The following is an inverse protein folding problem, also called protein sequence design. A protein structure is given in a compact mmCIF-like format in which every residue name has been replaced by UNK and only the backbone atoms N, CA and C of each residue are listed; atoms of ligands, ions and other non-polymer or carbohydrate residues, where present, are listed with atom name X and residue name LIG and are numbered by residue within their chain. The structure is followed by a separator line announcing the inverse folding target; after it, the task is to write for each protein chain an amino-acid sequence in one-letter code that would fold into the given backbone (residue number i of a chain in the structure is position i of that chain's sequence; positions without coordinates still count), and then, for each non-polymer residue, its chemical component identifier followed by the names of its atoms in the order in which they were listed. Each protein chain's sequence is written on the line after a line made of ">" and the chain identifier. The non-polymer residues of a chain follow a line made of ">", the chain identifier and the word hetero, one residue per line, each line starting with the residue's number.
data_IF_172633684295
#
_entry.id   IF_172633684295
#
_cell.length_a   1.000
_cell.length_b   1.000
_cell.length_c   1.000
_cell.angle_alpha   90.00
_cell.angle_beta   90.00
_cell.angle_gamma   90.00
#
_symmetry.space_group_name_H-M   'P 1'
#
loop_
_entity.id
_entity.type
_entity.pdbx_description
1 polymer ?
#
# COMPACT_ATOMS: atom_id res chain seq x y z
N UNK A 1 11.91 16.83 15.83
CA UNK A 1 10.22 16.07 16.15
C UNK A 1 10.45 14.91 15.08
N UNK A 2 10.19 13.52 16.08
CA UNK A 2 10.43 11.96 15.68
C UNK A 2 9.60 11.92 14.63
N UNK A 3 8.99 12.35 13.45
CA UNK A 3 7.95 12.08 12.45
C UNK A 3 7.63 10.78 12.61
N UNK A 4 6.30 10.20 12.69
CA UNK A 4 6.00 8.66 12.37
C UNK A 4 4.69 8.69 11.92
N UNK A 5 4.45 8.41 11.24
CA UNK A 5 3.15 8.22 9.99
C UNK A 5 2.61 7.30 11.06
N UNK A 6 1.29 7.92 11.14
CA UNK A 6 0.48 7.18 11.62
C UNK A 6 -0.56 6.22 10.63
N UNK A 7 -1.48 4.77 10.51
CA UNK A 7 -1.99 4.13 9.57
C UNK A 7 -3.24 5.33 9.28
N UNK A 8 -3.79 4.71 8.12
CA UNK A 8 -4.49 5.81 7.57
C UNK A 8 -6.30 5.16 7.67
N UNK A 9 -5.86 3.66 8.78
CA UNK A 9 -7.14 3.26 9.03
C UNK A 9 -7.31 2.79 10.62
N UNK A 10 -7.88 2.34 11.24
CA UNK A 10 -7.38 1.69 12.85
C UNK A 10 -6.74 0.94 12.68
N UNK A 11 -6.28 0.67 14.09
CA UNK A 11 -5.47 0.00 14.70
C UNK A 11 -5.40 -1.43 13.57
N UNK A 12 -3.80 -1.79 13.37
CA UNK A 12 -4.49 -3.52 12.35
C UNK A 12 -3.36 -4.21 13.68
N UNK A 13 -4.33 -5.34 13.49
CA UNK A 13 -4.02 -6.75 14.24
C UNK A 13 -2.74 -7.48 13.39
N UNK A 14 -1.32 -7.73 14.32
CA UNK A 14 -0.47 -7.89 13.55
C UNK A 14 0.13 -8.82 14.81
N UNK A 15 1.09 -10.06 14.50
CA UNK A 15 2.16 -10.89 15.26
C UNK A 15 3.34 -9.91 15.07
N UNK A 16 4.39 -10.24 16.82
CA UNK A 16 5.43 -10.01 16.35
C UNK A 16 6.23 -10.95 17.35
N UNK A 17 7.86 -11.63 16.99
CA UNK A 17 8.23 -12.37 17.04
C UNK A 17 9.22 -12.38 18.66
N UNK A 18 9.04 -13.23 20.03
CA UNK A 18 9.31 -12.63 21.10
C UNK A 18 9.57 -13.93 22.16
N UNK A 19 11.05 -14.21 22.28
CA UNK A 19 11.65 -15.69 22.71
C UNK A 19 10.97 -16.86 21.74
N UNK A 20 11.19 -16.65 20.67
CA UNK A 20 11.25 -17.61 19.30
C UNK A 20 9.50 -17.88 19.79
N UNK A 21 8.52 -17.17 20.06
CA UNK A 21 7.09 -17.32 19.93
C UNK A 21 5.99 -16.06 19.02
N UNK A 22 5.41 -16.36 18.10
CA UNK A 22 4.94 -14.97 18.01
C UNK A 22 3.55 -14.70 18.83
N UNK A 23 3.76 -13.48 19.37
CA UNK A 23 3.17 -12.71 19.83
C UNK A 23 1.93 -11.83 19.65
N UNK A 24 0.67 -11.88 19.94
CA UNK A 24 -0.28 -10.89 19.60
C UNK A 24 -0.11 -9.49 19.90
N UNK A 25 -0.24 -8.57 18.56
CA UNK A 25 0.24 -6.89 18.73
C UNK A 25 -0.42 -6.48 17.73
N UNK A 26 -0.76 -4.73 18.15
CA UNK A 26 -1.29 -4.03 17.48
C UNK A 26 -0.31 -3.17 16.72
N UNK A 27 -0.33 -3.17 15.30
CA UNK A 27 -0.11 -2.11 14.62
C UNK A 27 -0.60 -0.40 14.79
N UNK A 28 0.29 0.54 15.20
CA UNK A 28 -0.41 1.92 15.18
C UNK A 28 0.22 2.99 14.18
N UNK A 29 1.37 2.68 13.88
CA UNK A 29 2.26 3.57 12.88
C UNK A 29 3.65 3.07 12.36
N UNK A 30 4.24 3.85 11.36
CA UNK A 30 5.74 3.57 11.03
C UNK A 30 6.55 4.64 10.47
N UNK A 31 7.40 3.94 10.50
CA UNK A 31 8.38 5.40 9.97
C UNK A 31 9.90 4.79 9.65
N UNK A 32 10.18 5.37 8.48
CA UNK A 32 11.86 5.06 7.72
C UNK A 32 12.97 5.76 8.53
N UNK A 33 13.77 4.60 9.08
CA UNK A 33 15.41 4.93 9.50
C UNK A 33 16.27 5.54 8.25
N UNK A 34 17.30 6.60 8.44
CA UNK A 34 17.90 6.99 7.52
C UNK A 34 18.92 6.06 6.69
N UNK A 35 18.94 4.70 7.19
CA UNK A 35 19.40 3.33 6.67
C UNK A 35 18.32 2.48 5.36
N UNK A 36 17.31 3.56 5.66
CA UNK A 36 16.44 2.66 4.56
C UNK A 36 15.64 1.93 5.14
N UNK A 37 15.47 1.04 6.54
CA UNK A 37 15.20 0.50 7.48
C UNK A 37 13.78 0.89 7.45
N UNK A 38 12.55 0.07 7.72
CA UNK A 38 11.45 0.59 8.37
C UNK A 38 11.12 -0.36 9.78
N UNK A 39 10.78 1.03 10.69
CA UNK A 39 10.36 0.92 12.15
C UNK A 39 8.88 1.04 12.36
N UNK A 40 8.64 0.26 13.15
CA UNK A 40 7.25 -0.46 13.37
C UNK A 40 7.18 0.14 14.35
N UNK A 41 5.67 1.21 14.76
CA UNK A 41 5.28 1.14 16.14
C UNK A 41 4.08 0.16 17.03
N UNK A 42 4.23 -0.56 17.70
CA UNK A 42 3.21 -1.65 17.76
C UNK A 42 3.02 -1.08 19.57
N UNK A 43 2.01 -2.11 19.13
CA UNK A 43 1.26 -2.00 20.85
C UNK A 43 0.84 -3.68 21.44
N UNK A 44 1.52 -3.95 22.80
CA UNK A 44 1.15 -5.70 22.82
C UNK A 44 0.74 -5.41 24.72
N UNK A 45 0.54 -6.57 24.83
CA UNK A 45 -0.05 -7.20 25.97
C UNK A 45 1.08 -8.21 26.84
N UNK A 46 2.10 -7.52 27.38
CA UNK A 46 3.17 -8.50 27.80
C UNK A 46 3.16 -8.67 29.57
N UNK A 47 2.56 -10.18 30.13
CA UNK A 47 3.30 -10.16 31.34
C UNK A 47 1.62 -9.64 31.68
N UNK A 48 0.34 -9.12 31.02
CA UNK A 48 -0.49 -8.43 31.95
C UNK A 48 -0.23 -7.38 31.63
N UNK A 49 0.59 -6.39 31.00
CA UNK A 49 0.69 -4.64 30.74
C UNK A 49 0.93 -4.76 29.41
N UNK A 50 -0.19 -3.18 29.10
CA UNK A 50 0.19 -2.88 27.67
C UNK A 50 1.47 -2.10 27.52
N UNK A 51 2.12 -2.58 26.77
CA UNK A 51 3.20 -2.06 26.28
C UNK A 51 3.24 -1.24 24.61
N UNK A 52 4.27 -0.53 24.70
CA UNK A 52 4.54 0.21 23.22
C UNK A 52 6.28 0.09 23.14
N UNK A 53 6.18 -0.46 21.38
CA UNK A 53 7.56 -0.51 21.34
C UNK A 53 7.87 0.11 19.35
N UNK A 54 8.65 0.05 19.23
CA UNK A 54 9.44 0.08 17.81
C UNK A 54 10.54 -1.35 17.88
N UNK A 55 10.16 -1.57 16.50
CA UNK A 55 10.33 -2.91 16.08
C UNK A 55 10.81 -2.97 14.82
N UNK A 56 11.62 -3.75 14.44
CA UNK A 56 12.09 -3.84 12.57
C UNK A 56 10.75 -5.02 12.12
N UNK A 57 10.46 -4.32 10.74
CA UNK A 57 9.32 -4.61 9.85
C UNK A 57 9.42 -6.60 9.53
N UNK A 58 10.86 -7.16 9.59
CA UNK A 58 10.97 -8.03 9.72
C UNK A 58 11.00 -9.29 10.83
N UNK A 59 10.35 -8.44 12.17
CA UNK A 59 10.20 -9.17 13.08
C UNK A 59 8.79 -9.22 13.32
N UNK A 60 8.27 -9.01 12.37
CA UNK A 60 6.47 -9.21 11.94
C UNK A 60 5.72 -9.28 11.66
N UNK A 61 4.41 -10.02 11.64
CA UNK A 61 3.75 -10.70 10.38
C UNK A 61 2.10 -10.16 10.75
N UNK A 62 1.41 -10.58 9.83
CA UNK A 62 0.02 -10.42 10.04
C UNK A 62 -0.21 -11.72 10.64
N UNK A 63 -1.35 -11.48 11.50
CA UNK A 63 -1.94 -12.86 12.28
C UNK A 63 -1.91 -13.76 11.45
N UNK A 64 -1.59 -15.05 11.50
CA UNK A 64 -1.99 -16.56 10.50
C UNK A 64 -3.14 -17.01 11.24
N UNK A 65 -4.56 -16.20 10.33
CA UNK A 65 -5.39 -16.95 10.26
C UNK A 65 -5.61 -18.52 9.98
N UNK A 66 -6.48 -18.64 10.97
CA UNK A 66 -6.21 -20.60 10.69
C UNK A 66 -7.54 -20.52 9.20
N UNK A 67 -7.10 -20.94 8.02
CA UNK A 67 -8.14 -20.87 6.84
C UNK A 67 -9.36 -20.64 7.48
N UNK A 68 -9.60 -19.45 7.15
CA UNK A 68 -11.44 -19.64 6.69
C UNK A 68 -11.37 -20.34 5.72
N UNK A 69 -11.64 -21.36 4.93
CA UNK A 69 -12.62 -21.74 3.58
C UNK A 69 -12.65 -20.36 3.06
N UNK A 70 -12.43 -20.30 2.03
CA UNK A 70 -12.87 -19.08 1.26
C UNK A 70 -14.07 -19.23 1.20
N UNK A 71 -14.68 -17.60 1.80
CA UNK A 71 -16.35 -17.57 1.68
C UNK A 71 -16.22 -17.17 0.03
N UNK A 72 -17.42 -17.70 -0.77
CA UNK A 72 -17.85 -17.51 -1.56
C UNK A 72 -17.64 -16.23 -2.31
N UNK A 73 -16.77 -15.49 -3.34
CA UNK A 73 -16.14 -15.03 -3.76
C UNK A 73 -17.08 -13.77 -4.28
N UNK A 74 -18.02 -13.53 -3.36
CA UNK A 74 -18.83 -12.05 -4.11
C UNK A 74 -18.29 -10.92 -4.60
N UNK A 75 -18.72 -11.15 -6.17
CA UNK A 75 -17.85 -9.97 -6.67
C UNK A 75 -18.06 -8.69 -6.23
N UNK A 76 -16.86 -8.51 -4.74
CA UNK A 76 -16.44 -6.85 -4.62
C UNK A 76 -16.27 -6.04 -5.81
N UNK A 77 -17.25 -5.27 -6.05
CA UNK A 77 -17.37 -4.57 -6.76
C UNK A 77 -16.44 -4.02 -8.30
N UNK A 78 -15.98 -4.85 -8.89
CA UNK A 78 -15.20 -4.93 -10.31
C UNK A 78 -15.66 -4.25 -11.19
N UNK A 79 -14.98 -2.37 -11.10
CA UNK A 79 -15.45 -1.70 -12.42
C UNK A 79 -15.42 -2.09 -13.86
N UNK A 80 -14.69 -2.50 -13.66
CA UNK A 80 -13.95 -3.90 -15.30
C UNK A 80 -14.89 -4.46 -15.61
N UNK A 81 -16.14 -4.50 -15.21
CA UNK A 81 -17.40 -5.38 -15.79
C UNK A 81 -18.69 -4.17 -16.35
N UNK A 82 -18.42 -3.33 -15.76
CA UNK A 82 -19.12 -2.10 -16.00
C UNK A 82 -18.71 -0.98 -17.47
N UNK A 83 -17.06 -0.93 -17.70
CA UNK A 83 -17.05 -0.50 -19.16
C UNK A 83 -16.69 -1.49 -20.02
N UNK A 84 -17.12 -2.84 -19.92
CA UNK A 84 -17.51 -3.40 -21.16
C UNK A 84 -18.70 -3.24 -21.73
N UNK A 85 -19.80 -2.89 -21.32
CA UNK A 85 -21.18 -2.50 -21.29
C UNK A 85 -21.46 -1.69 -21.87
N UNK A 86 -20.52 0.06 -22.40
CA UNK A 86 -20.25 0.77 -22.60
C UNK A 86 -20.01 0.91 -24.54
N UNK A 87 -19.37 0.24 -25.18
CA UNK A 87 -18.87 -0.03 -26.24
C UNK A 87 -19.51 -0.78 -27.49
N UNK A 88 -20.89 0.03 -27.44
CA UNK A 88 -21.23 -0.25 -28.89
C UNK A 88 -22.47 0.77 -29.44
N UNK A 89 -21.59 2.32 -28.84
CA UNK A 89 -22.30 3.41 -28.73
C UNK A 89 -21.53 3.78 -29.99
N UNK A 90 -21.20 3.64 -31.39
CA UNK A 90 -21.00 4.30 -32.31
C UNK A 90 -19.86 5.57 -31.82
N UNK A 91 -18.57 5.29 -31.73
CA UNK A 91 -17.40 6.29 -31.44
C UNK A 91 -17.02 6.53 -32.93
N UNK A 92 -17.23 7.65 -33.38
CA UNK A 92 -16.60 8.63 -34.76
C UNK A 92 -15.72 8.82 -33.90
N UNK A 93 -14.60 8.39 -34.83
CA UNK A 93 -13.16 8.80 -34.21
C UNK A 93 -12.60 10.03 -34.33
N UNK A 94 -12.56 11.01 -33.17
CA UNK A 94 -12.18 12.33 -33.13
C UNK A 94 -10.57 11.98 -33.29
N UNK A 95 -9.98 13.06 -34.13
CA UNK A 95 -8.54 13.15 -34.24
C UNK A 95 -8.32 13.26 -33.03
N UNK A 96 -6.70 12.80 -32.61
CA UNK A 96 -6.09 13.00 -31.33
C UNK A 96 -4.87 14.02 -32.00
N UNK A 97 -5.18 14.79 -30.67
CA UNK A 97 -4.02 16.11 -31.06
C UNK A 97 -2.48 15.41 -31.66
N UNK A 98 -1.60 16.32 -31.95
CA UNK A 98 -0.18 16.18 -32.65
C UNK A 98 0.55 16.21 -31.15
N UNK A 99 1.08 14.89 -31.17
CA UNK A 99 2.12 14.73 -29.98
C UNK A 99 3.26 16.30 -30.08
N UNK A 100 3.52 16.35 -28.76
CA UNK A 100 4.42 17.26 -28.81
C UNK A 100 5.91 16.44 -29.25
N UNK A 101 6.53 17.10 -30.27
CA UNK A 101 7.93 16.66 -31.18
C UNK A 101 8.68 17.13 -30.03
N UNK A 102 9.90 16.07 -29.35
CA UNK A 102 10.83 16.63 -29.00
C UNK A 102 11.91 17.66 -29.91
N UNK A 103 12.31 18.71 -29.10
CA UNK A 103 13.09 19.63 -29.62
C UNK A 103 14.43 19.41 -30.37
N UNK A 104 14.87 17.64 -29.90
CA UNK A 104 15.93 17.55 -30.60
C UNK A 104 15.73 17.22 -32.32
N UNK A 105 14.27 17.13 -32.92
CA UNK A 105 13.89 16.87 -34.40
C UNK A 105 13.73 18.17 -34.34
N UNK A 106 13.93 19.39 -34.15
CA UNK A 106 13.42 20.90 -34.96
C UNK A 106 14.84 21.09 -35.59
N UNK A 107 14.27 20.98 -37.03
CA UNK A 107 15.42 22.20 -37.33
C UNK A 107 15.86 23.41 -36.83
N UNK A 108 17.04 23.86 -37.37
CA UNK A 108 17.55 24.92 -36.37
C UNK A 108 17.31 25.84 -38.03
N UNK A 109 15.93 26.69 -37.22
CA UNK A 109 15.72 27.82 -38.45
C UNK A 109 16.24 29.15 -37.94
N UNK A 110 17.87 29.22 -37.54
CA UNK A 110 18.61 30.27 -37.30
C UNK A 110 19.54 30.34 -38.75
N UNK A 111 19.07 31.34 -39.50
CA UNK A 111 19.74 31.63 -40.89
C UNK A 111 18.61 32.74 -41.59
N UNK A 112 19.10 33.86 -41.15
CA UNK A 112 19.38 34.97 -42.10
C UNK A 112 17.77 36.06 -41.97
#
# INVERSE_FOLDING_TARGET
>A
MQEMTTLLGGPLPVEFLLDGDWQPAVLLGWRHEPDGTCRVHVQAVVSGLRRTSWMQLDDLRLPQTASLVPAPLEPRTRPDLLLAGAERARRTPTPLPPLPVPRSLQPDTSRT
#
